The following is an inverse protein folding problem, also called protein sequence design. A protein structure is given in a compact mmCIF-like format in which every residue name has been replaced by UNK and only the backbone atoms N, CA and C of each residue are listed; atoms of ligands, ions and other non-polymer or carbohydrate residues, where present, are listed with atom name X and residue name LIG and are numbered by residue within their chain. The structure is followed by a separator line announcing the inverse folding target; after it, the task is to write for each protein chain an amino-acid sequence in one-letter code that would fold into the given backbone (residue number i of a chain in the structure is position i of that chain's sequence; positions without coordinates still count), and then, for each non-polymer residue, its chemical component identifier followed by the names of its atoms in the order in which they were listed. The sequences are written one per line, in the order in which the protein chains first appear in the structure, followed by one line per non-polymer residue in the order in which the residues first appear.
data_IF_104568019805
#
_entry.id   IF_104568019805
#
_cell.length_a   1.000
_cell.length_b   1.000
_cell.length_c   1.000
_cell.angle_alpha   90.00
_cell.angle_beta   90.00
_cell.angle_gamma   90.00
#
_symmetry.space_group_name_H-M   'P 1'
#
loop_
_entity.id
_entity.type
_entity.pdbx_description
1 polymer ?
#
# COMPACT_ATOMS: atom_id res chain seq x y z
N UNK A 1 4.68 -17.03 6.52
CA UNK A 1 3.62 -15.43 7.43
C UNK A 1 3.15 -16.71 8.77
N UNK A 2 2.95 -16.51 9.87
CA UNK A 2 2.23 -16.67 10.74
C UNK A 2 0.47 -17.28 10.88
N UNK A 3 0.33 -18.23 10.67
CA UNK A 3 -1.42 -18.52 10.65
C UNK A 3 -2.13 -17.58 11.01
N UNK A 4 -2.24 -16.72 12.30
CA UNK A 4 -3.01 -16.11 12.52
C UNK A 4 -2.65 -15.10 12.12
N UNK A 5 -1.43 -14.07 11.60
CA UNK A 5 -1.27 -13.13 10.54
C UNK A 5 -2.49 -13.61 9.27
N UNK A 6 -2.20 -14.30 8.91
CA UNK A 6 -2.61 -14.94 7.32
C UNK A 6 -4.17 -14.38 7.46
N UNK A 7 -4.63 -14.90 8.70
CA UNK A 7 -6.35 -14.71 8.54
C UNK A 7 -6.74 -13.31 8.43
N UNK A 8 -5.73 -12.86 9.38
CA UNK A 8 -5.96 -10.99 9.45
C UNK A 8 -5.45 -10.81 8.12
N UNK A 9 -4.75 -10.43 7.23
CA UNK A 9 -4.74 -10.45 5.96
C UNK A 9 -5.36 -10.81 4.87
N UNK A 10 -5.87 -11.94 5.24
CA UNK A 10 -7.26 -12.65 4.11
C UNK A 10 -8.43 -11.94 4.70
N UNK A 11 -8.81 -11.27 5.57
CA UNK A 11 -9.85 -10.34 6.27
C UNK A 11 -9.39 -8.89 6.16
N UNK A 12 -8.55 -8.42 5.34
CA UNK A 12 -7.98 -6.88 5.14
C UNK A 12 -8.21 -6.01 6.47
N UNK A 13 -7.82 -7.12 7.81
CA UNK A 13 -7.07 -6.25 8.91
C UNK A 13 -5.71 -5.83 8.85
N UNK A 14 -4.96 -6.33 8.40
CA UNK A 14 -3.91 -6.32 8.09
C UNK A 14 -3.55 -6.44 6.69
N UNK A 15 -2.72 -5.28 6.03
CA UNK A 15 -2.25 -5.10 5.14
C UNK A 15 -0.46 -5.61 4.75
N UNK A 16 -0.24 -6.15 4.05
CA UNK A 16 1.73 -6.49 3.61
C UNK A 16 1.84 -4.74 3.18
N UNK A 17 2.30 -4.04 4.16
CA UNK A 17 2.51 -2.71 3.78
C UNK A 17 4.36 -2.40 3.00
N UNK A 18 3.89 -2.33 2.01
CA UNK A 18 5.43 -1.88 1.42
C UNK A 18 5.89 -0.32 1.91
N UNK A 19 5.51 0.33 1.56
CA UNK A 19 5.81 1.80 1.48
C UNK A 19 4.42 2.93 1.79
N UNK A 20 4.93 3.46 2.43
CA UNK A 20 3.90 5.13 2.97
C UNK A 20 4.37 6.33 3.02
N UNK A 21 3.57 7.19 2.24
CA UNK A 21 4.77 8.76 2.11
C UNK A 21 3.72 9.89 1.27
N UNK A 22 3.89 10.98 1.79
CA UNK A 22 3.20 12.39 1.15
C UNK A 22 4.18 12.65 0.17
N UNK A 23 3.33 13.21 -1.12
CA UNK A 23 3.59 13.70 -1.95
C UNK A 23 2.99 14.31 -2.86
N UNK A 24 3.27 14.73 -4.24
CA UNK A 24 2.14 14.88 -5.23
C UNK A 24 1.89 13.47 -6.41
N UNK A 25 0.59 13.84 -6.64
CA UNK A 25 -0.08 12.48 -7.66
C UNK A 25 0.41 12.96 -9.17
N UNK A 26 1.09 12.46 -9.66
CA UNK A 26 1.37 12.79 -11.29
C UNK A 26 0.90 12.54 -12.31
N UNK A 27 -0.44 11.39 -11.89
CA UNK A 27 -1.27 11.14 -13.02
C UNK A 27 -2.74 11.13 -12.79
N UNK A 28 -3.22 10.73 -13.87
CA UNK A 28 -4.91 10.58 -13.58
C UNK A 28 -5.79 11.87 -13.65
N UNK A 29 -6.86 11.46 -13.15
CA UNK A 29 -7.37 13.08 -12.98
C UNK A 29 -7.11 14.00 -11.93
N UNK A 30 -6.25 13.54 -10.61
CA UNK A 30 -6.03 13.74 -9.52
C UNK A 30 -4.52 14.34 -9.51
N UNK A 31 -3.96 14.61 -11.16
CA UNK A 31 -2.53 14.92 -10.89
C UNK A 31 -2.33 16.35 -11.17
N UNK A 32 -1.04 16.38 -9.62
CA UNK A 32 -0.92 17.79 -9.30
C UNK A 32 -1.55 17.99 -7.99
N UNK A 33 -2.40 16.88 -7.42
CA UNK A 33 -2.44 17.23 -6.00
C UNK A 33 -1.83 16.39 -5.29
N UNK A 34 -1.37 16.86 -3.65
CA UNK A 34 -0.71 16.65 -2.90
C UNK A 34 -1.53 15.44 -2.08
N UNK A 35 -0.85 14.40 -1.50
CA UNK A 35 -1.64 13.14 -1.09
C UNK A 35 -0.81 12.44 -0.54
N UNK A 36 -1.12 11.97 0.23
CA UNK A 36 -0.57 10.36 0.97
C UNK A 36 -0.45 9.16 -0.05
N UNK A 37 0.62 8.29 -0.44
CA UNK A 37 0.35 7.30 -1.07
C UNK A 37 0.64 5.94 0.05
N UNK A 38 -0.23 4.90 -0.54
CA UNK A 38 -0.24 3.61 0.68
C UNK A 38 0.09 2.74 -0.15
N UNK A 39 1.29 2.13 -0.53
CA UNK A 39 1.88 0.81 -1.58
C UNK A 39 1.35 -0.59 -0.72
N UNK A 40 1.03 -1.40 -1.38
CA UNK A 40 0.50 -2.57 -0.45
C UNK A 40 1.25 -3.84 -1.70
N UNK A 41 1.96 -4.75 -0.83
CA UNK A 41 2.66 -6.12 -1.48
C UNK A 41 1.96 -6.52 -1.78
N UNK A 42 2.13 -7.47 -2.71
CA UNK A 42 1.40 -9.18 -3.51
C UNK A 42 1.04 -8.17 -4.67
N UNK A 43 1.68 -9.27 -5.75
CA UNK A 43 1.16 -8.86 -7.00
C UNK A 43 0.67 -10.46 -7.59
N UNK A 44 -0.32 -10.59 -8.23
CA UNK A 44 -0.61 -12.29 -9.18
C UNK A 44 -0.65 -12.02 -10.78
N UNK A 45 -0.44 -11.15 -11.09
CA UNK A 45 -0.10 -10.66 -12.48
C UNK A 45 1.00 -11.10 -13.23
N UNK A 46 2.38 -10.79 -12.57
CA UNK A 46 3.22 -10.94 -13.03
C UNK A 46 3.84 -9.79 -14.31
N UNK A 47 3.59 -8.66 -14.18
CA UNK A 47 3.52 -8.22 -15.65
C UNK A 47 4.73 -7.92 -15.90
N UNK A 48 5.86 -8.12 -17.12
CA UNK A 48 6.66 -8.27 -17.72
C UNK A 48 7.55 -6.64 -17.40
N UNK A 49 6.93 -5.05 -17.32
CA UNK A 49 7.23 -4.10 -17.36
C UNK A 49 6.72 -3.56 -16.29
N UNK A 50 6.70 -4.62 -15.16
CA UNK A 50 6.35 -3.70 -13.64
C UNK A 50 7.64 -3.07 -13.56
N UNK A 51 7.76 -1.82 -13.21
CA UNK A 51 8.76 -1.07 -12.30
C UNK A 51 8.88 -1.36 -10.87
N UNK A 52 8.38 -1.57 -10.04
CA UNK A 52 8.18 -2.21 -8.70
C UNK A 52 7.81 -3.52 -8.80
N UNK A 53 8.34 -4.43 -9.29
CA UNK A 53 8.22 -5.91 -8.99
C UNK A 53 9.31 -6.19 -7.90
N UNK A 54 10.07 -5.72 -6.99
CA UNK A 54 9.84 -5.99 -5.42
C UNK A 54 8.73 -5.82 -4.70
N UNK A 55 7.51 -5.17 -5.06
CA UNK A 55 6.08 -5.74 -4.56
C UNK A 55 5.47 -6.54 -4.28
N UNK A 56 5.94 -7.74 -5.19
CA UNK A 56 5.27 -8.87 -5.57
C UNK A 56 4.91 -9.76 -4.62
N UNK A 57 6.07 -9.99 -3.62
CA UNK A 57 6.10 -10.66 -2.86
C UNK A 57 5.63 -9.90 -1.29
N UNK A 58 4.16 -10.73 -1.36
CA UNK A 58 3.92 -9.91 0.11
C UNK A 58 4.54 -10.30 1.60
N UNK A 59 5.04 -10.98 1.65
CA UNK A 59 5.79 -12.28 2.54
C UNK A 59 6.93 -10.93 3.19
N UNK A 60 7.60 -10.06 2.32
CA UNK A 60 8.82 -9.61 2.22
C UNK A 60 8.39 -8.26 2.70
N UNK A 61 7.03 -7.71 2.80
CA UNK A 61 6.26 -6.71 3.76
C UNK A 61 5.77 -6.56 4.86
N UNK A 62 6.01 -5.86 5.46
CA UNK A 62 5.59 -6.09 7.26
C UNK A 62 3.70 -6.21 7.29
N UNK A 63 3.29 -7.11 7.94
CA UNK A 63 1.84 -7.24 8.19
C UNK A 63 1.60 -5.66 8.66
N UNK A 64 0.61 -4.57 8.24
CA UNK A 64 0.26 -3.43 9.29
C UNK A 64 -1.07 -3.28 9.55
N UNK A 65 -1.46 -3.03 10.67
CA UNK A 65 -2.90 -2.45 10.87
C UNK A 65 -3.51 -1.26 9.69
N UNK A 66 -4.69 -1.36 9.24
CA UNK A 66 -4.96 -0.89 8.21
C UNK A 66 -5.54 0.08 9.03
N UNK A 67 -6.09 0.76 10.66
CA UNK A 67 -6.26 1.36 11.48
C UNK A 67 -4.71 2.31 11.52
N UNK A 68 -3.69 1.68 11.95
CA UNK A 68 -1.98 2.43 11.94
C UNK A 68 -1.86 3.40 10.53
N UNK A 69 -2.30 2.63 9.56
CA UNK A 69 -2.18 3.03 7.76
C UNK A 69 -3.30 4.57 8.12
N UNK A 70 -4.43 4.13 8.27
CA UNK A 70 -5.40 5.34 8.19
C UNK A 70 -5.29 6.61 9.29
N UNK A 71 -4.74 6.17 10.10
CA UNK A 71 -4.24 7.41 11.42
C UNK A 71 -2.52 8.08 10.81
N UNK A 72 -1.97 7.18 9.92
CA UNK A 72 -0.60 7.92 9.32
C UNK A 72 -1.03 8.63 8.22
N UNK A 73 -1.94 8.12 7.10
CA UNK A 73 -2.53 8.80 6.01
C UNK A 73 -3.35 10.44 6.41
N UNK A 74 -3.85 10.23 7.18
CA UNK A 74 -4.86 11.42 7.65
C UNK A 74 -4.23 12.71 8.38
N UNK A 75 -2.79 12.33 8.54
CA UNK A 75 -2.10 13.50 9.14
C UNK A 75 -1.36 14.14 8.30
N UNK A 76 -1.18 14.02 6.96
CA UNK A 76 -0.80 14.62 6.03
C UNK A 76 -1.51 15.03 4.81
N UNK A 77 -2.28 14.49 4.32
CA UNK A 77 -3.63 14.53 3.14
C UNK A 77 -5.06 14.61 3.62
N UNK A 78 -5.85 15.04 2.99
CA UNK A 78 -6.90 14.83 2.50
C UNK A 78 -6.93 13.52 1.28
N UNK A 79 -6.24 13.88 0.48
CA UNK A 79 -6.25 12.88 -0.81
C UNK A 79 -5.34 12.05 -0.27
N UNK A 80 -5.74 10.90 -0.48
CA UNK A 80 -5.40 9.37 -0.20
C UNK A 80 -5.06 8.23 -1.34
N UNK A 81 -3.95 7.93 -2.06
CA UNK A 81 -3.50 6.90 -3.15
C UNK A 81 -3.48 5.92 -2.52
N UNK A 82 -3.99 4.94 -2.50
CA UNK A 82 -3.73 3.25 -2.17
C UNK A 82 -3.54 2.65 -4.06
N UNK A 83 -1.99 2.20 -3.85
CA UNK A 83 -1.52 1.48 -4.96
C UNK A 83 -0.81 0.41 -4.78
N UNK A 84 -0.63 -0.54 -5.68
CA UNK A 84 -0.09 -1.62 -5.29
C UNK A 84 -0.18 -3.10 -6.74
#
# INVERSE_FOLDING_TARGET
MKEDIKILVDKGELLPLMEEFYTIQGEGFHKGTAAYFIRVGGCDVGCHWCDVKESWNAELHPPTTILQIAENAIKYSNTIVITG
#
